data_IF_234257011681
#
_entry.id   IF_234257011681
#
_cell.length_a   1.000
_cell.length_b   1.000
_cell.length_c   1.000
_cell.angle_alpha   90.00
_cell.angle_beta   90.00
_cell.angle_gamma   90.00
#
_symmetry.space_group_name_H-M   'P 1'
#
loop_
_entity.id
_entity.type
_entity.pdbx_description
1 polymer ?
#
# COMPACT_ATOMS: atom_id res chain seq x y z
N UNK A 1 -8.17 -24.86 -24.08
CA UNK A 1 -9.09 -25.02 -23.18
C UNK A 1 -10.11 -23.73 -22.82
N UNK A 2 -11.32 -23.67 -22.94
CA UNK A 2 -12.06 -22.58 -23.23
C UNK A 2 -12.05 -21.79 -21.63
N UNK A 3 -11.53 -20.59 -21.34
CA UNK A 3 -11.84 -19.45 -20.72
C UNK A 3 -13.04 -19.52 -20.16
N UNK A 4 -13.49 -20.25 -18.90
CA UNK A 4 -14.74 -19.71 -18.27
C UNK A 4 -14.49 -18.08 -17.98
N UNK A 5 -15.65 -17.96 -18.24
CA UNK A 5 -16.22 -16.68 -18.31
C UNK A 5 -17.05 -16.28 -17.05
N UNK A 6 -16.62 -15.45 -16.25
CA UNK A 6 -17.28 -15.12 -14.65
C UNK A 6 -18.38 -14.68 -15.34
N UNK A 7 -19.63 -14.94 -15.00
CA UNK A 7 -20.99 -14.72 -15.44
C UNK A 7 -21.69 -14.10 -13.72
N UNK A 8 -21.46 -12.51 -13.89
CA UNK A 8 -22.17 -12.22 -12.83
C UNK A 8 -23.74 -12.51 -12.82
N UNK A 9 -23.97 -12.58 -11.67
CA UNK A 9 -25.21 -13.37 -11.23
C UNK A 9 -26.24 -12.31 -10.28
N UNK A 10 -25.07 -12.02 -9.91
CA UNK A 10 -26.32 -10.90 -8.72
C UNK A 10 -25.48 -9.05 -8.93
N UNK A 11 -26.32 -8.98 -10.33
CA UNK A 11 -25.94 -7.80 -10.52
C UNK A 11 -26.28 -6.43 -9.18
N UNK A 12 -27.38 -6.72 -8.55
CA UNK A 12 -27.95 -5.26 -7.68
C UNK A 12 -26.96 -5.40 -6.48
N UNK A 13 -26.79 -6.43 -5.62
CA UNK A 13 -25.52 -6.90 -4.94
C UNK A 13 -24.31 -5.68 -5.74
N UNK A 14 -23.76 -6.34 -6.62
CA UNK A 14 -22.53 -5.71 -7.19
C UNK A 14 -22.38 -4.13 -7.52
N UNK A 15 -23.29 -3.21 -8.09
CA UNK A 15 -23.94 -1.99 -8.43
C UNK A 15 -23.53 -1.27 -6.72
N UNK A 16 -24.14 -2.07 -5.85
CA UNK A 16 -24.69 -1.37 -4.71
C UNK A 16 -22.97 -1.46 -4.48
N UNK A 17 -22.23 -1.92 -4.10
CA UNK A 17 -20.81 -2.34 -4.04
C UNK A 17 -19.75 -1.34 -4.80
N UNK A 18 -19.94 -1.21 -6.14
CA UNK A 18 -19.56 0.03 -6.82
C UNK A 18 -20.08 1.28 -6.53
N UNK A 19 -21.02 1.76 -6.14
CA UNK A 19 -21.64 2.56 -5.90
C UNK A 19 -21.13 3.42 -3.99
N UNK A 20 -20.76 2.48 -3.67
CA UNK A 20 -20.10 2.25 -1.71
C UNK A 20 -18.77 2.82 -2.13
N UNK A 21 -18.08 2.19 -3.47
CA UNK A 21 -16.88 2.39 -3.81
C UNK A 21 -16.80 4.30 -3.83
N UNK A 22 -17.41 4.16 -4.93
CA UNK A 22 -17.81 5.81 -4.78
C UNK A 22 -18.03 7.26 -3.81
N UNK A 23 -18.46 6.22 -2.57
CA UNK A 23 -18.91 7.27 -1.28
C UNK A 23 -17.50 7.77 -0.25
N UNK A 24 -17.29 8.60 -0.27
CA UNK A 24 -16.45 9.47 0.37
C UNK A 24 -17.29 9.34 1.86
N UNK A 25 -16.32 8.87 2.64
CA UNK A 25 -16.41 9.17 4.00
C UNK A 25 -15.13 9.66 4.92
N UNK A 26 -15.47 11.24 5.25
CA UNK A 26 -13.83 12.16 6.03
C UNK A 26 -14.42 12.14 7.16
N UNK A 27 -13.21 11.50 7.87
CA UNK A 27 -13.15 11.60 9.03
C UNK A 27 -12.40 12.47 10.21
N UNK A 28 -12.37 13.13 10.49
CA UNK A 28 -11.54 14.50 11.11
C UNK A 28 -11.84 14.44 12.44
N UNK A 29 -10.56 13.50 13.13
CA UNK A 29 -10.24 13.72 14.69
C UNK A 29 -10.03 14.94 15.29
N UNK A 30 -10.59 15.34 16.76
CA UNK A 30 -10.27 16.57 17.38
C UNK A 30 -8.82 16.83 18.06
N UNK A 31 -8.35 15.32 17.54
CA UNK A 31 -6.90 15.59 17.94
C UNK A 31 -5.84 16.24 16.86
N UNK A 32 -6.44 15.81 15.55
CA UNK A 32 -6.38 16.25 14.19
C UNK A 32 -6.58 17.74 14.35
N UNK A 33 -7.55 17.53 14.30
CA UNK A 33 -7.90 19.64 14.46
C UNK A 33 -6.95 20.52 14.91
N UNK A 34 -7.20 20.00 16.81
CA UNK A 34 -6.19 20.79 17.52
C UNK A 34 -4.58 20.65 17.02
N UNK A 35 -4.22 20.12 16.58
CA UNK A 35 -2.61 20.21 15.75
C UNK A 35 -2.64 20.60 14.15
N UNK A 36 -3.44 21.21 13.71
CA UNK A 36 -3.52 21.83 12.66
C UNK A 36 -2.78 22.82 12.56
N UNK A 37 -2.66 23.45 13.26
CA UNK A 37 -1.67 24.93 13.40
C UNK A 37 -0.95 24.80 14.21
N UNK A 38 0.42 25.39 14.41
CA UNK A 38 1.45 25.35 14.90
C UNK A 38 1.12 26.88 15.92
N UNK A 39 1.06 26.34 17.59
CA UNK A 39 0.60 27.64 18.47
C UNK A 39 2.28 28.10 18.89
N UNK A 40 3.40 27.00 18.99
CA UNK A 40 4.54 26.98 19.28
C UNK A 40 5.72 28.85 18.83
N UNK A 41 6.17 29.68 20.01
CA UNK A 41 6.59 31.11 19.48
C UNK A 41 7.90 30.19 18.64
N UNK A 42 8.22 31.19 17.40
CA UNK A 42 9.18 31.14 16.61
C UNK A 42 10.79 30.85 17.38
N UNK A 43 11.26 29.89 17.28
CA UNK A 43 13.01 30.03 18.22
C UNK A 43 13.83 30.87 17.19
N UNK A 44 13.31 31.60 15.99
CA UNK A 44 14.53 32.64 14.89
C UNK A 44 13.67 33.75 14.39
N UNK A 45 14.76 34.35 13.65
CA UNK A 45 14.07 35.07 12.70
C UNK A 45 13.50 34.57 11.84
N UNK A 46 11.66 35.02 11.20
CA UNK A 46 11.42 34.73 10.49
C UNK A 46 10.02 34.58 10.36
N UNK A 47 8.89 34.56 9.33
CA UNK A 47 7.60 34.20 9.72
C UNK A 47 7.40 33.10 10.60
N UNK A 48 6.69 32.55 11.25
CA UNK A 48 6.71 31.53 12.10
C UNK A 48 5.80 30.72 10.92
N UNK A 49 6.11 29.88 10.96
CA UNK A 49 5.10 28.64 10.17
C UNK A 49 3.87 28.08 11.18
N UNK A 50 2.73 28.59 10.41
CA UNK A 50 1.29 28.43 11.32
C UNK A 50 1.08 27.03 11.01
N UNK A 51 1.67 26.19 10.21
CA UNK A 51 0.85 24.68 9.68
C UNK A 51 1.62 24.14 10.08
N UNK A 52 1.78 22.64 10.79
CA UNK A 52 2.24 21.47 11.28
C UNK A 52 2.49 20.50 9.69
N UNK A 53 4.15 19.59 10.13
CA UNK A 53 3.81 18.72 9.34
C UNK A 53 2.95 17.65 8.83
N UNK A 54 1.80 17.36 10.20
CA UNK A 54 0.95 16.50 9.61
C UNK A 54 -0.51 17.31 8.77
N UNK A 55 -0.59 18.92 9.28
CA UNK A 55 -1.74 19.49 8.16
C UNK A 55 -1.26 19.61 6.99
N UNK A 56 0.35 19.44 6.25
CA UNK A 56 0.94 19.67 5.40
C UNK A 56 1.21 18.38 4.71
N UNK A 57 0.74 16.77 5.28
CA UNK A 57 1.44 15.60 5.37
C UNK A 57 -0.04 15.58 4.71
N UNK A 58 -1.43 15.99 5.39
CA UNK A 58 -2.41 15.42 5.21
C UNK A 58 -3.33 16.48 3.49
N UNK A 59 -2.38 17.64 3.47
CA UNK A 59 -3.53 18.34 2.07
C UNK A 59 -2.33 17.93 0.97
N UNK A 60 -1.01 16.99 0.75
CA UNK A 60 -0.22 16.19 0.46
C UNK A 60 -1.12 14.93 -0.24
N UNK A 61 -1.44 14.50 0.80
CA UNK A 61 -2.27 12.99 0.45
C UNK A 61 -3.35 13.42 0.02
N UNK A 62 -4.82 14.49 0.32
CA UNK A 62 -5.72 14.59 -0.42
C UNK A 62 -5.21 15.02 -1.87
N UNK A 63 -4.29 15.60 -2.16
CA UNK A 63 -4.03 15.60 -3.81
C UNK A 63 -3.71 14.99 -4.38
N UNK A 64 -3.21 13.86 -3.78
CA UNK A 64 -2.45 12.28 -4.34
C UNK A 64 -4.48 11.42 -4.44
N UNK A 65 -5.09 11.73 -3.53
CA UNK A 65 -6.40 11.00 -3.83
C UNK A 65 -7.42 11.42 -4.70
N UNK A 66 -7.01 12.79 -4.76
CA UNK A 66 -8.16 13.47 -5.22
C UNK A 66 -7.47 14.15 -7.08
N UNK A 67 -6.34 14.19 -6.90
CA UNK A 67 -5.90 14.01 -8.29
C UNK A 67 -5.75 15.81 -8.57
N UNK A 68 -5.49 16.96 -7.45
CA UNK A 68 -6.16 17.74 -7.93
C UNK A 68 -4.55 18.58 -7.81
N UNK A 69 -4.51 19.56 -9.16
CA UNK A 69 -3.73 20.71 -8.89
C UNK A 69 -3.78 21.48 -7.38
N UNK A 70 -2.68 22.01 -7.28
CA UNK A 70 -2.36 22.45 -5.92
C UNK A 70 -2.87 24.21 -5.46
N UNK A 71 -3.23 24.58 -6.58
CA UNK A 71 -4.18 25.62 -6.62
C UNK A 71 -5.71 25.45 -6.18
N UNK A 72 -6.35 23.83 -7.33
CA UNK A 72 -7.75 23.44 -7.05
C UNK A 72 -7.56 22.69 -5.69
N UNK A 73 -6.60 22.46 -5.18
CA UNK A 73 -6.63 21.67 -3.89
C UNK A 73 -6.53 22.41 -2.97
N UNK A 74 -6.23 23.33 -3.00
CA UNK A 74 -6.00 24.72 -1.40
C UNK A 74 -7.96 25.03 -0.88
N UNK A 75 -8.51 25.30 -2.64
CA UNK A 75 -9.85 25.52 -2.60
C UNK A 75 -10.64 24.43 -2.44
N UNK A 76 -10.53 23.11 -3.07
CA UNK A 76 -11.27 21.73 -2.48
C UNK A 76 -11.25 21.44 -0.71
N UNK A 77 -9.86 22.02 0.07
CA UNK A 77 -9.95 21.82 1.23
C UNK A 77 -10.55 22.52 2.16
N UNK A 78 -10.38 23.45 1.62
CA UNK A 78 -10.86 24.98 2.05
C UNK A 78 -12.43 25.02 2.50
N UNK A 79 -13.17 24.07 0.79
CA UNK A 79 -15.02 23.86 0.69
C UNK A 79 -14.86 23.06 1.54
N UNK A 80 -13.90 21.59 2.12
CA UNK A 80 -14.16 20.98 3.14
C UNK A 80 -14.56 20.99 4.13
N UNK A 81 -14.10 22.04 4.96
CA UNK A 81 -13.50 22.65 5.90
C UNK A 81 -14.89 23.59 6.47
N UNK A 82 -15.81 24.32 5.18
CA UNK A 82 -16.46 25.50 5.09
C UNK A 82 -17.86 24.36 5.29
N UNK A 83 -17.64 23.03 4.48
CA UNK A 83 -19.21 22.03 4.65
C UNK A 83 -19.35 21.52 6.11
N UNK A 84 -17.66 21.46 6.58
CA UNK A 84 -17.95 20.67 7.68
C UNK A 84 -17.95 22.06 9.51
N UNK A 85 -18.36 22.81 9.16
CA UNK A 85 -18.08 23.77 9.91
C UNK A 85 -16.98 24.18 11.01
N UNK A 86 -15.78 23.43 10.13
CA UNK A 86 -14.76 23.65 10.76
C UNK A 86 -13.41 25.02 11.30
N UNK A 87 -13.32 25.49 12.19
CA UNK A 87 -12.49 26.75 11.84
C UNK A 87 -11.37 26.47 11.50
N UNK A 88 -10.76 25.88 10.39
CA UNK A 88 -9.76 25.72 9.77
C UNK A 88 -9.24 26.33 8.42
N UNK A 89 -8.21 26.52 8.01
CA UNK A 89 -8.07 27.28 6.87
C UNK A 89 -6.51 25.90 6.10
N UNK A 90 -7.11 26.05 4.46
CA UNK A 90 -6.17 24.93 3.92
C UNK A 90 -4.63 25.99 4.22
N UNK A 91 -3.52 25.48 4.60
CA UNK A 91 -1.90 25.79 4.14
C UNK A 91 -2.00 26.70 2.77
N UNK A 92 -1.48 27.52 2.07
CA UNK A 92 -1.50 28.47 0.76
C UNK A 92 -0.60 27.32 -0.30
N UNK A 93 -0.80 27.08 -1.22
CA UNK A 93 -0.40 26.45 -2.38
C UNK A 93 1.05 26.36 -2.32
N UNK A 94 1.80 27.34 -2.24
CA UNK A 94 3.17 27.42 -2.18
C UNK A 94 4.14 27.52 -1.12
N UNK A 95 3.03 27.18 0.06
CA UNK A 95 3.14 26.53 1.67
C UNK A 95 3.71 25.26 1.29
N UNK A 96 2.67 25.19 0.68
CA UNK A 96 2.61 22.97 0.39
C UNK A 96 3.67 22.72 -0.48
N UNK A 97 3.98 23.30 -1.44
CA UNK A 97 5.00 23.06 -2.39
C UNK A 97 6.41 23.41 -1.76
N UNK A 98 6.58 24.27 -1.46
CA UNK A 98 8.35 24.60 -0.33
C UNK A 98 8.30 22.91 0.69
N UNK A 99 7.12 23.01 1.74
CA UNK A 99 7.30 21.59 2.32
C UNK A 99 6.89 20.61 2.53
N UNK A 100 6.72 20.12 0.63
CA UNK A 100 6.87 18.90 0.24
C UNK A 100 8.11 18.17 0.10
N UNK A 101 8.74 18.99 -0.22
CA UNK A 101 10.25 18.15 -0.20
C UNK A 101 10.82 18.03 1.32
N UNK A 102 10.48 18.65 2.46
CA UNK A 102 11.26 18.49 3.48
C UNK A 102 10.37 17.74 4.56
N UNK A 103 9.09 17.55 4.38
CA UNK A 103 8.38 16.94 5.27
C UNK A 103 8.49 15.20 5.77
N UNK A 104 8.84 14.69 6.70
CA UNK A 104 8.91 13.39 7.05
C UNK A 104 8.09 12.82 7.41
N UNK A 105 7.25 11.89 6.48
CA UNK A 105 5.87 11.36 6.35
C UNK A 105 6.53 9.86 7.27
N UNK A 106 6.08 10.00 8.31
CA UNK A 106 6.02 8.71 8.99
C UNK A 106 4.57 8.33 9.43
N UNK A 107 4.20 7.06 8.99
CA UNK A 107 3.12 6.77 8.73
C UNK A 107 3.00 5.26 9.92
N UNK A 108 2.53 5.69 11.17
CA UNK A 108 2.54 4.59 12.41
C UNK A 108 1.17 3.89 12.52
N UNK A 109 1.38 2.61 12.26
CA UNK A 109 0.95 1.54 12.21
C UNK A 109 0.47 1.45 13.27
N UNK A 110 -0.42 0.60 13.65
CA UNK A 110 -0.82 0.09 14.81
C UNK A 110 0.39 -0.71 15.27
N UNK A 111 0.59 -0.47 16.16
CA UNK A 111 1.93 -1.28 17.06
C UNK A 111 1.40 -2.79 18.22
N UNK A 112 -0.15 -2.68 18.38
CA UNK A 112 -0.64 -3.45 18.98
C UNK A 112 -1.91 -4.45 17.94
N UNK A 113 -2.51 -5.72 18.73
CA UNK A 113 -2.83 -6.72 18.06
C UNK A 113 -2.07 -7.96 17.40
N UNK A 114 -2.53 -9.03 16.83
CA UNK A 114 -2.65 -10.17 16.14
C UNK A 114 -2.86 -9.58 14.60
N UNK A 115 -2.16 -10.13 13.69
CA UNK A 115 -2.39 -9.73 12.15
C UNK A 115 -2.55 -11.27 11.72
N UNK A 116 -4.22 -11.65 10.99
CA UNK A 116 -4.20 -12.86 10.55
C UNK A 116 -5.68 -13.14 9.19
N UNK A 117 -5.26 -12.81 8.07
CA UNK A 117 -4.03 -13.48 7.51
C UNK A 117 -3.48 -12.03 6.85
N UNK A 118 -2.15 -11.81 7.04
CA UNK A 118 -0.69 -10.82 6.48
C UNK A 118 -1.18 -11.02 4.75
N UNK A 119 -1.66 -10.74 4.21
CA UNK A 119 -1.58 -10.58 2.56
C UNK A 119 -0.24 -9.73 2.03
N UNK A 120 0.67 -10.31 1.03
CA UNK A 120 1.52 -10.36 0.52
C UNK A 120 1.50 -10.20 -0.80
N UNK A 121 1.39 -9.00 -2.03
CA UNK A 121 1.83 -9.04 -2.81
C UNK A 121 2.53 -7.95 -3.21
N UNK A 122 2.94 -7.47 -5.15
CA UNK A 122 3.92 -6.80 -5.59
C UNK A 122 3.62 -6.68 -6.78
N UNK A 123 3.90 -5.21 -7.15
CA UNK A 123 2.84 -4.47 -8.43
C UNK A 123 4.48 -3.73 -9.03
N UNK A 124 4.24 -3.72 -10.21
CA UNK A 124 4.93 -2.91 -11.25
C UNK A 124 4.82 -1.60 -11.19
N UNK A 125 5.44 -0.33 -10.52
CA UNK A 125 5.30 0.99 -10.75
C UNK A 125 6.67 1.60 -12.22
N UNK A 126 5.64 2.13 -13.17
CA UNK A 126 6.19 2.61 -14.16
C UNK A 126 6.34 4.19 -13.43
N UNK A 127 7.70 4.80 -13.88
CA UNK A 127 8.29 5.83 -13.19
C UNK A 127 8.17 7.05 -14.32
N UNK A 128 7.35 7.65 -14.42
CA UNK A 128 7.17 8.72 -14.98
C UNK A 128 8.26 9.95 -14.83
N UNK A 129 8.81 10.36 -16.11
CA UNK A 129 10.04 10.82 -16.58
C UNK A 129 10.06 11.73 -17.76
N UNK A 130 10.82 12.47 -18.37
CA UNK A 130 10.88 13.28 -19.34
C UNK A 130 11.23 11.72 -20.92
N UNK A 131 11.32 11.04 -20.09
CA UNK A 131 11.66 10.01 -21.17
C UNK A 131 10.26 9.21 -22.28
N UNK A 132 9.08 9.46 -20.93
CA UNK A 132 7.63 9.14 -21.44
C UNK A 132 7.28 10.21 -22.94
N UNK A 133 7.40 11.20 -23.03
CA UNK A 133 7.39 12.11 -24.05
C UNK A 133 8.13 11.64 -25.23
N UNK A 134 9.44 11.28 -25.05
CA UNK A 134 10.45 10.76 -25.80
C UNK A 134 9.34 9.46 -26.11
N UNK A 135 9.20 8.73 -25.95
CA UNK A 135 8.50 7.24 -26.07
C UNK A 135 7.21 7.14 -26.97
N UNK A 136 6.54 8.43 -26.22
CA UNK A 136 5.21 8.90 -27.58
C UNK A 136 4.96 9.60 -28.77
N UNK A 137 6.65 9.96 -29.02
CA UNK A 137 7.06 10.67 -30.21
C UNK A 137 7.78 9.96 -31.50
N UNK A 138 8.68 9.15 -30.34
CA UNK A 138 9.86 8.50 -31.44
C UNK A 138 9.75 6.82 -31.32
N UNK A 139 8.74 6.15 -31.18
CA UNK A 139 8.61 5.02 -30.91
C UNK A 139 9.22 4.04 -29.79
N UNK A 140 9.64 2.71 -30.03
CA UNK A 140 9.95 1.76 -28.56
C UNK A 140 11.18 1.66 -28.13
N UNK A 141 11.93 2.50 -28.93
CA UNK A 141 13.64 2.41 -28.20
C UNK A 141 13.86 3.06 -27.17
N UNK A 142 13.08 3.82 -26.31
CA UNK A 142 13.82 3.92 -25.14
C UNK A 142 13.08 3.21 -23.48
N UNK A 143 13.92 2.47 -22.91
CA UNK A 143 13.89 1.59 -22.20
C UNK A 143 12.92 2.58 -20.74
N UNK A 144 11.57 1.96 -20.51
CA UNK A 144 10.68 2.76 -19.78
C UNK A 144 11.85 1.85 -18.17
N UNK A 145 11.58 2.85 -17.00
CA UNK A 145 12.33 2.57 -15.91
C UNK A 145 10.94 2.07 -15.04
N UNK A 146 11.38 1.51 -14.74
CA UNK A 146 10.39 0.34 -13.48
C UNK A 146 10.66 0.01 -12.14
N UNK A 147 9.62 0.65 -11.09
CA UNK A 147 10.16 0.06 -9.76
C UNK A 147 9.21 -1.10 -9.54
N UNK A 148 9.26 -1.67 -8.54
CA UNK A 148 8.58 -2.53 -8.06
C UNK A 148 8.07 -2.64 -6.24
N UNK A 149 6.96 -2.03 -6.26
CA UNK A 149 6.40 -1.82 -4.86
C UNK A 149 6.03 -3.65 -4.06
N UNK A 150 6.63 -3.41 -3.30
CA UNK A 150 5.72 -5.10 -2.32
C UNK A 150 5.04 -4.47 -0.77
N UNK A 151 3.87 -4.73 -1.08
CA UNK A 151 2.94 -4.63 -0.08
C UNK A 151 2.52 -5.63 0.87
N UNK A 152 2.29 -5.42 1.75
CA UNK A 152 1.92 -6.16 2.92
C UNK A 152 0.78 -5.63 3.75
N UNK A 153 -0.27 -6.10 3.75
CA UNK A 153 -1.78 -5.87 4.35
C UNK A 153 -2.56 -6.71 5.12
N UNK A 154 -2.91 -6.29 6.24
CA UNK A 154 -3.59 -7.11 7.42
C UNK A 154 -5.01 -7.46 6.53
N UNK A 155 -5.40 -8.71 5.96
CA UNK A 155 -6.71 -8.76 5.35
C UNK A 155 -7.78 -8.40 6.21
N UNK A 156 -7.69 -8.54 7.39
CA UNK A 156 -8.95 -7.81 7.81
C UNK A 156 -9.48 -6.70 7.95
N UNK A 157 -8.93 -5.94 8.46
CA UNK A 157 -8.64 -4.55 8.63
C UNK A 157 -7.94 -3.58 6.46
N UNK A 158 -7.68 -4.11 6.33
CA UNK A 158 -6.92 -3.83 4.73
C UNK A 158 -6.01 -2.62 5.10
N UNK A 159 -5.34 -2.33 6.16
CA UNK A 159 -4.50 -1.75 6.72
C UNK A 159 -3.36 -2.55 6.51
N UNK A 160 -1.79 -1.38 5.23
CA UNK A 160 -0.87 -1.70 4.88
C UNK A 160 -0.20 -1.32 6.15
N UNK A 161 0.28 -2.44 6.63
CA UNK A 161 1.60 -2.92 7.27
C UNK A 161 2.73 -2.56 7.27
N UNK A 162 3.18 -3.16 5.51
CA UNK A 162 4.75 -3.33 5.46
C UNK A 162 4.38 -2.76 3.98
N UNK A 163 6.14 -2.01 3.66
CA UNK A 163 5.47 -1.20 2.75
C UNK A 163 7.38 -1.73 2.21
N UNK A 164 7.57 -2.00 0.90
CA UNK A 164 9.01 -1.62 0.77
C UNK A 164 9.00 -1.36 -1.40
N UNK A 165 9.76 -0.58 -1.61
CA UNK A 165 10.26 -0.06 -3.19
C UNK A 165 11.71 -0.17 -3.62
N UNK A 166 11.29 -1.69 -4.58
CA UNK A 166 12.55 -2.12 -5.05
C UNK A 166 13.06 -1.79 -6.50
N UNK A 167 13.86 -2.43 -7.04
CA UNK A 167 13.95 -1.80 -8.48
C UNK A 167 13.70 -2.95 -9.05
N UNK A 168 13.13 -2.78 -10.27
CA UNK A 168 12.34 -3.84 -11.24
C UNK A 168 13.21 -5.55 -11.25
N UNK A 169 14.46 -5.23 -11.18
CA UNK A 169 14.87 -7.02 -11.46
C UNK A 169 14.87 -7.60 -10.03
N UNK A 170 14.55 -6.88 -8.94
CA UNK A 170 14.20 -7.56 -7.82
C UNK A 170 13.04 -8.93 -7.43
N UNK A 171 13.11 -9.62 -7.28
CA UNK A 171 12.04 -10.66 -6.92
C UNK A 171 11.28 -10.74 -6.29
N UNK A 172 10.33 -10.79 -6.11
CA UNK A 172 9.25 -11.69 -4.81
C UNK A 172 9.99 -11.73 -3.40
N UNK A 173 10.00 -13.22 -3.88
CA UNK A 173 10.89 -13.91 -2.69
C UNK A 173 12.24 -13.49 -2.36
N UNK A 174 12.54 -12.48 -3.11
CA UNK A 174 14.10 -11.62 -2.34
C UNK A 174 13.54 -10.27 -1.33
N UNK A 175 12.18 -9.91 -1.69
CA UNK A 175 11.77 -8.87 -0.74
C UNK A 175 11.26 -9.55 0.43
N UNK A 176 10.27 -10.56 0.41
CA UNK A 176 9.44 -10.76 1.48
C UNK A 176 10.20 -10.82 2.87
N UNK A 177 11.57 -11.50 3.19
CA UNK A 177 12.15 -11.62 4.81
C UNK A 177 12.29 -9.80 4.71
N UNK A 178 12.74 -8.60 4.27
CA UNK A 178 13.09 -7.51 4.49
C UNK A 178 11.63 -7.11 5.05
N UNK A 179 10.28 -7.37 4.27
CA UNK A 179 9.02 -6.73 4.22
C UNK A 179 8.42 -7.27 5.84
N UNK A 180 8.81 -8.47 5.77
CA UNK A 180 8.00 -8.88 7.52
C UNK A 180 8.79 -8.51 8.70
N UNK A 181 10.35 -7.93 8.23
CA UNK A 181 10.98 -7.36 9.43
C UNK A 181 10.54 -6.06 9.83
N UNK A 182 9.72 -5.53 9.19
CA UNK A 182 9.06 -4.17 9.55
C UNK A 182 8.27 -4.20 10.08
N UNK A 183 7.61 -4.93 10.77
CA UNK A 183 6.63 -4.97 11.61
C UNK A 183 7.20 -6.65 12.65
N UNK A 184 6.69 -5.59 14.06
CA UNK A 184 6.78 -6.27 15.06
C UNK A 184 5.40 -7.48 15.61
N UNK A 185 4.40 -6.77 15.13
CA UNK A 185 3.12 -7.29 15.78
C UNK A 185 3.35 -8.81 15.45
N UNK A 186 2.27 -9.49 15.92
CA UNK A 186 2.19 -10.95 16.16
C UNK A 186 1.72 -11.23 14.92
N UNK A 187 2.08 -12.14 13.87
CA UNK A 187 1.54 -12.58 12.84
C UNK A 187 1.56 -13.98 12.54
N UNK A 188 0.08 -14.46 12.69
CA UNK A 188 -0.40 -16.16 12.55
C UNK A 188 -0.49 -16.56 11.42
N UNK A 189 -0.49 -16.03 10.58
CA UNK A 189 -0.43 -16.51 8.88
C UNK A 189 0.04 -16.02 7.90
N UNK A 190 0.33 -16.13 6.89
CA UNK A 190 0.86 -14.68 5.55
C UNK A 190 0.67 -15.19 4.45
N UNK A 191 -0.59 -14.99 3.78
CA UNK A 191 -1.18 -15.23 2.30
C UNK A 191 -0.15 -14.45 1.26
N UNK A 192 0.29 -15.14 0.79
CA UNK A 192 0.93 -14.72 -0.96
C UNK A 192 1.08 -15.91 -1.83
N UNK A 193 1.18 -15.24 -3.30
CA UNK A 193 1.16 -15.97 -4.42
C UNK A 193 2.13 -17.19 -4.86
N UNK A 194 2.38 -17.64 -5.65
CA UNK A 194 3.33 -18.87 -6.08
C UNK A 194 4.68 -18.32 -6.25
N UNK A 195 4.94 -17.29 -6.44
CA UNK A 195 6.63 -16.36 -6.68
C UNK A 195 6.81 -16.54 -5.58
N UNK A 196 6.78 -16.65 -4.28
CA UNK A 196 7.19 -16.65 -3.32
C UNK A 196 7.37 -17.75 -2.48
N UNK A 197 7.14 -18.67 -3.55
CA UNK A 197 7.17 -20.52 -2.98
C UNK A 197 8.67 -20.74 -3.21
N UNK A 198 9.37 -20.26 -2.20
CA UNK A 198 11.38 -20.64 -1.95
C UNK A 198 11.53 -20.63 -0.94
N UNK A 199 12.77 -21.73 -0.66
CA UNK A 199 12.94 -22.15 0.57
C UNK A 199 13.25 -20.60 1.48
N UNK A 200 13.65 -19.55 0.82
CA UNK A 200 14.18 -18.30 1.48
C UNK A 200 12.88 -18.01 2.50
N UNK A 201 11.27 -17.97 1.13
CA UNK A 201 10.41 -17.16 2.18
C UNK A 201 10.16 -18.03 3.38
N UNK A 202 9.86 -19.55 2.60
CA UNK A 202 9.39 -20.43 3.85
C UNK A 202 10.51 -20.33 5.18
N UNK A 203 11.80 -20.39 4.94
CA UNK A 203 12.21 -20.38 6.33
C UNK A 203 12.52 -19.00 6.99
N UNK A 204 12.14 -17.87 6.18
CA UNK A 204 11.52 -16.54 6.48
C UNK A 204 10.52 -16.24 7.53
N UNK A 205 9.16 -16.89 6.69
CA UNK A 205 7.88 -17.18 7.82
C UNK A 205 8.18 -17.95 9.10
N UNK A 206 8.91 -19.30 8.84
CA UNK A 206 9.02 -20.26 10.34
C UNK A 206 9.99 -20.24 10.89
N UNK A 207 10.61 -19.14 10.92
CA UNK A 207 11.75 -18.05 11.80
C UNK A 207 11.05 -17.55 12.09
N UNK A 208 9.66 -16.93 12.01
CA UNK A 208 9.25 -15.94 12.87
C UNK A 208 7.91 -16.26 13.27
N UNK A 209 7.61 -17.81 13.40
CA UNK A 209 6.20 -18.38 13.61
C UNK A 209 5.10 -18.27 12.93
N UNK A 210 5.19 -17.60 11.79
CA UNK A 210 4.29 -17.61 10.84
C UNK A 210 3.72 -18.61 9.50
N UNK A 211 2.57 -19.35 9.46
CA UNK A 211 2.24 -19.91 9.11
C UNK A 211 1.75 -19.81 7.51
N UNK A 212 2.57 -20.52 6.87
CA UNK A 212 3.12 -19.64 5.11
C UNK A 212 1.68 -20.65 4.65
N UNK A 213 0.56 -19.54 3.70
CA UNK A 213 -0.37 -19.63 2.85
C UNK A 213 0.43 -19.61 1.74
N UNK A 214 0.76 -20.22 0.89
CA UNK A 214 1.63 -19.77 -0.27
C UNK A 214 1.43 -21.26 -0.99
N UNK A 215 0.80 -20.88 -2.47
CA UNK A 215 0.36 -22.39 -3.14
C UNK A 215 1.80 -22.42 -3.70
N UNK A 216 1.72 -23.87 -3.74
CA UNK A 216 3.08 -24.25 -4.74
C UNK A 216 3.10 -23.93 -5.85
N UNK A 217 4.56 -23.98 -6.19
CA UNK A 217 4.50 -23.61 -7.83
C UNK A 217 3.99 -25.33 -9.03
N UNK A 218 3.50 -25.32 -10.22
CA UNK A 218 3.82 -26.05 -11.19
C UNK A 218 4.64 -27.17 -11.05
N UNK A 219 4.13 -28.11 -10.92
CA UNK A 219 5.41 -29.13 -10.83
C UNK A 219 5.99 -29.54 -9.23
N UNK A 220 5.79 -28.82 -8.40
CA UNK A 220 6.58 -28.58 -7.22
C UNK A 220 6.54 -29.78 -6.49
N UNK A 221 7.87 -30.30 -6.31
CA UNK A 221 8.23 -31.48 -5.38
C UNK A 221 8.35 -31.38 -4.05
N UNK A 222 8.24 -32.71 -3.26
CA UNK A 222 8.37 -32.43 -1.71
C UNK A 222 9.25 -31.82 -0.89
N UNK A 223 9.78 -30.86 -0.34
CA UNK A 223 10.81 -30.68 0.40
C UNK A 223 10.90 -31.50 1.47
N UNK A 224 12.79 -31.87 1.65
CA UNK A 224 12.69 -32.56 3.30
C UNK A 224 12.77 -31.34 4.25
N UNK A 225 12.93 -32.33 5.62
CA UNK A 225 12.44 -31.59 7.05
C UNK A 225 11.82 -30.68 7.02
N UNK A 226 11.45 -29.14 8.05
CA UNK A 226 10.23 -28.64 8.59
C UNK A 226 9.23 -27.65 7.53
N UNK A 227 8.95 -28.02 6.34
CA UNK A 227 8.20 -27.47 5.72
C UNK A 227 6.67 -28.04 5.30
N UNK A 228 6.28 -28.54 6.42
CA UNK A 228 4.99 -29.45 6.39
C UNK A 228 3.82 -29.11 5.97
N UNK A 229 4.07 -27.38 5.92
CA UNK A 229 2.36 -26.98 5.45
C UNK A 229 2.81 -26.53 4.02
N UNK A 230 4.12 -26.54 3.72
CA UNK A 230 4.39 -26.39 2.02
C UNK A 230 3.65 -27.91 1.30
N UNK A 231 4.59 -28.86 2.30
CA UNK A 231 4.25 -30.32 1.62
C UNK A 231 2.76 -30.73 1.49
N UNK A 232 1.97 -30.21 2.35
CA UNK A 232 0.73 -30.44 2.85
C UNK A 232 0.15 -29.69 1.31
N UNK A 233 0.23 -28.68 0.99
CA UNK A 233 -0.34 -27.85 -0.01
C UNK A 233 0.28 -28.84 -1.55
N UNK A 234 1.69 -29.12 -1.81
CA UNK A 234 2.28 -30.01 -3.23
C UNK A 234 1.29 -31.51 -2.90
N UNK A 235 0.76 -31.57 -1.25
CA UNK A 235 -0.04 -32.96 -1.40
C UNK A 235 -1.12 -32.81 -1.76
N UNK A 236 -2.32 -32.01 -1.63
CA UNK A 236 -3.37 -31.18 -2.73
C UNK A 236 -3.48 -30.97 -3.62
N UNK A 237 -2.31 -30.19 -4.14
CA UNK A 237 -2.24 -30.10 -5.81
C UNK A 237 -2.12 -31.64 -6.49
N UNK A 238 -1.41 -32.33 -6.53
CA UNK A 238 -1.49 -33.61 -6.82
C UNK A 238 -2.75 -34.26 -6.69
N UNK A 239 -3.09 -33.98 -5.68
CA UNK A 239 -4.81 -34.64 -5.78
C UNK A 239 -6.06 -34.04 -6.36
N UNK A 240 -5.97 -33.03 -6.49
CA UNK A 240 -6.39 -32.04 -6.71
C UNK A 240 -6.20 -31.78 -8.36
N UNK A 241 -5.46 -31.70 -9.36
CA UNK A 241 -4.42 -31.71 -10.55
C UNK A 241 -4.70 -29.91 -10.56
N UNK A 242 -4.83 -29.01 -9.88
CA UNK A 242 -5.04 -27.86 -10.00
C UNK A 242 -4.64 -27.24 -8.49
N UNK A 243 -4.48 -25.57 -8.88
CA UNK A 243 -3.47 -25.21 -7.57
C UNK A 243 -5.32 -24.19 -6.99
N UNK A 244 -6.00 -25.16 -7.07
CA UNK A 244 -7.52 -24.61 -6.45
C UNK A 244 -7.30 -24.89 -4.78
N UNK A 245 -6.58 -23.84 -4.28
CA UNK A 245 -6.66 -23.87 -3.01
C UNK A 245 -7.64 -22.63 -2.23
#
# INVERSE_FOLDING_TARGET
>A
MAKQKFKITNWSAYNKALRQRGSLTIWLDESAIAAWTDCAKPEGRGRPLHYTDMAITTVLMMKRVFNLPLRALQGFVDSIFTLMALPLRCPDYSLVSKHAKSVNISIKTPTRGEISPLVIDATGLKVFGEGEWKVRQHGADRRRVWRKLHLAADGVTHEIICADLSLSGTTDAQALPGLINQTHRKIREASADGAYDTRNCHDALLRKKIRPLIPPRNGAQYWPGRYHERNHAVANQHLSGGNDV
#
